data_IF_775162486647
#
_entry.id   IF_775162486647
#
_cell.length_a   1.000
_cell.length_b   1.000
_cell.length_c   1.000
_cell.angle_alpha   90.00
_cell.angle_beta   90.00
_cell.angle_gamma   90.00
#
_symmetry.space_group_name_H-M   'P 1'
#
loop_
_entity.id
_entity.type
_entity.pdbx_description
1 polymer ?
#
# COMPACT_ATOMS: atom_id res chain seq x y z
N UNK A 1 9.46 5.30 15.38
CA UNK A 1 8.35 4.27 16.44
C UNK A 1 7.82 3.48 15.47
N UNK A 2 7.16 3.93 14.31
CA UNK A 2 6.36 2.46 13.26
C UNK A 2 7.40 1.49 12.81
N UNK A 3 9.09 1.87 12.74
CA UNK A 3 10.05 1.12 11.76
C UNK A 3 10.07 -0.12 12.77
N UNK A 4 10.42 0.09 14.29
CA UNK A 4 10.55 -0.55 15.21
C UNK A 4 9.62 -1.65 15.53
N UNK A 5 7.80 -0.43 15.64
CA UNK A 5 6.75 -1.67 16.12
C UNK A 5 6.77 -2.77 15.15
N UNK A 6 6.79 -2.60 13.86
CA UNK A 6 6.67 -3.57 12.68
C UNK A 6 7.74 -4.72 12.80
N UNK A 7 9.20 -3.93 12.93
CA UNK A 7 10.40 -4.87 13.04
C UNK A 7 10.34 -5.61 14.58
N UNK A 8 9.51 -5.43 15.49
CA UNK A 8 9.52 -5.81 16.02
C UNK A 8 8.45 -6.68 16.34
N UNK A 9 7.43 -6.70 16.14
CA UNK A 9 6.15 -7.09 15.70
C UNK A 9 6.62 -8.78 14.64
N UNK A 10 7.84 -8.54 13.82
CA UNK A 10 7.99 -8.90 12.88
C UNK A 10 8.84 -10.58 13.13
N UNK A 11 9.83 -9.94 14.33
CA UNK A 11 10.57 -10.90 15.48
C UNK A 11 10.18 -11.45 15.93
N UNK A 12 9.00 -11.31 16.96
CA UNK A 12 8.16 -11.77 17.04
C UNK A 12 6.99 -13.16 16.95
N UNK A 13 6.59 -12.70 15.68
CA UNK A 13 5.80 -13.64 14.65
C UNK A 13 6.45 -14.19 13.83
N UNK A 14 7.48 -13.74 13.82
CA UNK A 14 8.66 -14.97 12.47
C UNK A 14 8.58 -16.63 13.51
N UNK A 15 8.71 -17.04 14.55
CA UNK A 15 8.39 -18.80 14.90
C UNK A 15 7.22 -19.30 14.91
N UNK A 16 6.08 -18.29 14.17
CA UNK A 16 4.38 -18.62 14.00
C UNK A 16 4.23 -18.36 12.52
N UNK A 17 5.52 -18.62 11.83
CA UNK A 17 5.28 -17.81 10.03
C UNK A 17 4.80 -16.81 9.98
N UNK A 18 5.08 -15.90 10.25
CA UNK A 18 4.73 -14.41 10.32
C UNK A 18 5.58 -13.91 9.86
N UNK A 19 5.73 -13.19 8.58
CA UNK A 19 6.68 -12.61 7.69
C UNK A 19 6.50 -11.05 7.09
N UNK A 20 7.19 -10.37 6.64
CA UNK A 20 7.21 -9.01 6.27
C UNK A 20 6.46 -8.26 7.08
N UNK A 21 5.76 -8.02 8.06
CA UNK A 21 4.79 -7.30 8.47
C UNK A 21 5.39 -5.87 8.29
N UNK A 22 4.14 -4.97 7.82
CA UNK A 22 4.27 -3.64 7.73
C UNK A 22 3.36 -2.87 7.39
N UNK A 23 3.14 -1.62 6.86
CA UNK A 23 1.93 -0.89 7.28
C UNK A 23 1.10 -1.34 5.92
N UNK A 24 0.13 -1.66 6.07
CA UNK A 24 -1.71 -1.58 5.12
C UNK A 24 -1.76 -0.15 4.75
N UNK A 25 -1.44 0.17 4.28
CA UNK A 25 -1.83 1.83 3.79
C UNK A 25 -2.86 2.07 3.17
N UNK A 26 -3.93 0.89 2.57
CA UNK A 26 -4.81 0.72 2.26
C UNK A 26 -5.92 0.85 3.25
N UNK A 27 -6.04 -0.05 4.09
CA UNK A 27 -6.65 0.05 4.93
C UNK A 27 -6.77 1.10 6.30
N UNK A 28 -5.26 1.26 6.26
CA UNK A 28 -5.10 2.71 7.27
C UNK A 28 -5.67 4.08 6.82
N UNK A 29 -5.58 4.29 5.38
CA UNK A 29 -6.71 5.07 4.69
C UNK A 29 -7.68 5.08 4.97
N UNK A 30 -8.58 3.98 4.64
CA UNK A 30 -9.89 3.71 5.19
C UNK A 30 -10.19 3.87 6.33
N UNK A 31 -9.09 3.64 7.17
CA UNK A 31 -9.93 3.29 8.73
C UNK A 31 -9.77 5.11 9.86
N UNK A 32 -8.41 5.18 8.70
CA UNK A 32 -8.64 6.78 9.08
C UNK A 32 -9.31 7.88 8.46
N UNK A 33 -10.51 7.81 7.46
CA UNK A 33 -11.24 8.19 6.63
C UNK A 33 -12.68 9.13 7.63
N UNK A 34 -12.89 9.96 7.11
CA UNK A 34 -13.92 10.96 8.04
C UNK A 34 -15.27 10.16 8.39
N UNK A 35 -15.19 9.07 7.09
CA UNK A 35 -16.75 7.78 7.34
C UNK A 35 -16.18 7.26 8.62
N UNK A 36 -15.23 7.19 9.59
CA UNK A 36 -14.91 6.25 10.34
C UNK A 36 -15.56 6.44 11.39
N UNK A 37 -14.95 7.60 11.47
CA UNK A 37 -15.76 8.69 12.89
C UNK A 37 -15.55 10.23 13.26
N UNK A 38 -16.38 10.94 13.03
CA UNK A 38 -16.19 12.07 12.91
C UNK A 38 -14.73 12.92 13.89
N UNK A 39 -14.78 12.48 15.00
CA UNK A 39 -13.70 12.89 15.48
C UNK A 39 -12.50 12.24 15.34
N UNK A 40 -11.31 12.94 14.95
CA UNK A 40 -9.79 12.61 14.63
C UNK A 40 -9.26 11.31 15.74
N UNK A 41 -9.40 11.41 16.60
CA UNK A 41 -8.85 10.72 17.98
C UNK A 41 -9.35 9.61 18.03
N UNK A 42 -10.76 9.38 17.91
CA UNK A 42 -11.64 8.23 17.74
C UNK A 42 -11.57 7.01 16.81
N UNK A 43 -11.05 7.88 15.07
CA UNK A 43 -10.63 6.76 13.94
C UNK A 43 -10.17 5.46 14.49
N UNK A 44 -9.38 4.97 15.79
CA UNK A 44 -8.50 4.57 15.78
C UNK A 44 -9.21 2.67 16.07
N UNK A 45 -10.86 3.33 16.03
CA UNK A 45 -11.65 1.99 16.61
C UNK A 45 -11.89 1.31 15.13
N UNK A 46 -12.23 1.86 14.11
CA UNK A 46 -12.18 1.53 13.35
C UNK A 46 -10.91 0.71 12.87
N UNK A 47 -9.78 0.55 12.60
CA UNK A 47 -8.84 0.37 12.90
C UNK A 47 -8.76 -0.98 13.96
N UNK A 48 -9.04 -1.01 14.80
CA UNK A 48 -9.46 -2.60 16.10
C UNK A 48 -10.30 -3.33 15.29
N UNK A 49 -11.39 -2.41 14.99
CA UNK A 49 -12.48 -3.59 14.28
C UNK A 49 -11.30 -4.35 13.54
N UNK A 50 -11.25 -3.92 12.66
CA UNK A 50 -10.87 -4.13 11.07
C UNK A 50 -9.58 -5.22 11.57
N UNK A 51 -8.75 -5.16 12.32
CA UNK A 51 -7.84 -6.41 12.92
C UNK A 51 -8.30 -7.16 13.49
N UNK A 52 -9.40 -7.05 14.40
CA UNK A 52 -10.40 -8.21 15.20
C UNK A 52 -11.16 -9.18 13.97
N UNK A 53 -11.81 -8.70 13.12
CA UNK A 53 -12.22 -9.05 12.04
C UNK A 53 -10.98 -9.95 11.08
N UNK A 54 -9.95 -9.00 10.86
CA UNK A 54 -9.00 -9.54 9.87
C UNK A 54 -7.94 -10.77 10.65
N UNK A 55 -8.56 -11.38 11.97
CA UNK A 55 -8.03 -12.51 12.53
C UNK A 55 -8.87 -13.42 13.06
N UNK A 56 -10.50 -12.96 12.70
CA UNK A 56 -11.30 -14.13 12.49
C UNK A 56 -10.74 -14.79 10.81
N UNK A 57 -10.81 -13.79 10.51
CA UNK A 57 -10.38 -14.24 8.53
C UNK A 57 -9.22 -14.95 8.85
N UNK A 58 -8.58 -14.48 9.72
CA UNK A 58 -6.88 -15.45 9.15
C UNK A 58 -7.14 -16.75 10.08
N UNK A 59 -7.92 -16.92 11.18
CA UNK A 59 -8.23 -18.47 11.84
C UNK A 59 -8.90 -19.38 10.74
N UNK A 60 -10.14 -18.89 9.71
CA UNK A 60 -10.51 -19.55 9.02
C UNK A 60 -10.00 -19.55 7.05
N UNK A 61 -8.22 -19.41 7.08
CA UNK A 61 -7.89 -18.96 6.35
C UNK A 61 -7.44 -19.83 5.16
N UNK A 62 -7.46 -21.22 5.82
CA UNK A 62 -7.17 -21.98 5.00
C UNK A 62 -8.92 -22.06 4.04
N UNK A 63 -10.07 -22.32 4.82
CA UNK A 63 -11.06 -22.15 4.11
C UNK A 63 -11.39 -21.13 3.05
N UNK A 64 -11.31 -19.67 3.61
CA UNK A 64 -11.11 -18.65 2.77
C UNK A 64 -10.43 -18.77 1.45
N UNK A 65 -9.04 -19.22 1.64
CA UNK A 65 -8.12 -19.37 0.81
C UNK A 65 -9.16 -20.87 -0.66
N UNK A 66 -9.42 -21.74 -0.23
CA UNK A 66 -10.28 -22.90 -0.59
C UNK A 66 -10.92 -22.31 -1.41
N UNK A 67 -11.88 -21.79 -0.98
CA UNK A 67 -13.38 -21.14 -1.50
C UNK A 67 -13.20 -20.21 -2.68
N UNK A 68 -11.89 -19.38 -2.42
CA UNK A 68 -11.16 -18.53 -3.66
C UNK A 68 -11.08 -19.05 -4.64
N UNK A 69 -10.26 -20.31 -4.43
CA UNK A 69 -9.48 -21.73 -5.28
C UNK A 69 -10.74 -22.07 -6.08
N UNK A 70 -12.17 -22.36 -5.92
CA UNK A 70 -13.21 -22.67 -6.23
C UNK A 70 -14.14 -21.91 -7.64
N UNK A 71 -13.12 -20.46 -7.19
CA UNK A 71 -13.81 -19.80 -8.12
C UNK A 71 -12.81 -19.58 -9.46
N UNK A 72 -13.51 -18.94 -10.59
CA UNK A 72 -12.52 -18.67 -11.30
C UNK A 72 -11.27 -17.61 -11.37
N UNK A 73 -9.82 -18.09 -11.85
CA UNK A 73 -9.29 -17.03 -11.76
C UNK A 73 -9.15 -15.36 -12.26
N UNK A 74 -10.37 -15.52 -13.43
CA UNK A 74 -10.28 -13.92 -13.83
C UNK A 74 -11.47 -13.31 -13.14
N UNK A 75 -12.72 -13.82 -12.24
CA UNK A 75 -12.97 -13.22 -11.47
C UNK A 75 -12.70 -12.96 -9.93
N UNK A 76 -11.59 -13.49 -9.63
CA UNK A 76 -10.77 -13.45 -8.32
C UNK A 76 -9.96 -12.05 -8.72
N UNK A 77 -9.23 -11.80 -9.77
CA UNK A 77 -8.59 -11.10 -10.37
C UNK A 77 -9.41 -9.36 -10.41
N UNK A 78 -10.34 -9.54 -11.06
CA UNK A 78 -11.36 -8.35 -11.73
C UNK A 78 -11.89 -8.17 -10.27
N UNK A 79 -12.37 -8.91 -9.08
CA UNK A 79 -12.72 -8.35 -7.98
C UNK A 79 -11.92 -7.41 -7.42
N UNK A 80 -10.47 -7.94 -6.88
CA UNK A 80 -9.32 -7.61 -6.88
C UNK A 80 -8.59 -6.25 -7.08
N UNK A 81 -8.91 -6.01 -8.42
CA UNK A 81 -9.12 -4.99 -9.17
C UNK A 81 -9.80 -3.86 -8.49
N UNK A 82 -10.75 -4.25 -8.86
CA UNK A 82 -11.55 -3.22 -8.65
C UNK A 82 -11.51 -2.75 -6.88
N UNK A 83 -11.35 -3.93 -5.81
CA UNK A 83 -10.78 -3.11 -4.56
C UNK A 83 -10.36 -2.45 -4.92
N UNK A 84 -8.86 -2.60 -5.61
CA UNK A 84 -8.11 -1.51 -5.60
C UNK A 84 -7.77 0.19 -6.28
N UNK A 85 -8.67 0.33 -6.92
CA UNK A 85 -8.94 1.02 -8.00
C UNK A 85 -9.58 2.61 -7.20
N UNK A 86 -9.99 2.62 -5.71
CA UNK A 86 -10.53 3.50 -5.04
C UNK A 86 -9.10 4.12 -4.37
N UNK A 87 -7.83 3.05 -4.04
CA UNK A 87 -7.06 3.50 -3.65
C UNK A 87 -5.67 3.83 -4.27
N UNK A 88 -5.44 3.28 -5.79
CA UNK A 88 -5.06 3.68 -6.45
C UNK A 88 -5.54 5.13 -6.92
N UNK A 89 -6.07 5.23 -7.54
CA UNK A 89 -7.38 7.08 -7.51
C UNK A 89 -6.87 8.00 -6.28
N UNK A 90 -6.96 7.52 -5.34
CA UNK A 90 -6.76 8.45 -4.03
C UNK A 90 -5.21 8.84 -3.76
N UNK A 91 -4.36 7.17 -3.98
CA UNK A 91 -2.77 7.87 -4.13
C UNK A 91 -2.65 8.49 -5.02
N UNK A 92 -2.61 8.51 -6.18
CA UNK A 92 -2.74 9.07 -7.63
C UNK A 92 -2.66 10.72 -7.18
N UNK A 93 -4.34 11.06 -6.45
CA UNK A 93 -4.71 12.29 -6.49
C UNK A 93 -3.93 12.63 -5.58
N UNK A 94 -3.30 12.47 -4.57
CA UNK A 94 -2.58 12.47 -3.29
C UNK A 94 -1.11 13.16 -3.89
N UNK A 95 -0.32 12.20 -4.60
CA UNK A 95 0.90 12.21 -5.06
C UNK A 95 0.49 13.45 -6.46
N UNK A 96 -0.34 13.69 -6.98
CA UNK A 96 -0.44 14.63 -8.13
C UNK A 96 -0.62 16.22 -7.58
N UNK A 97 -0.77 16.21 -6.36
CA UNK A 97 -1.93 17.58 -6.04
C UNK A 97 -1.12 18.67 -6.09
N UNK A 98 1.11 18.31 -5.43
CA UNK A 98 1.39 19.36 -5.35
C UNK A 98 2.19 19.08 -7.15
N UNK A 99 1.84 20.82 -7.80
CA UNK A 99 2.73 20.76 -9.02
C UNK A 99 4.32 20.95 -9.34
N UNK A 100 4.82 21.69 -7.72
CA UNK A 100 6.32 21.48 -7.51
C UNK A 100 6.78 19.74 -7.66
N UNK A 101 5.83 18.87 -7.57
CA UNK A 101 6.53 17.28 -7.22
C UNK A 101 5.85 16.83 -8.58
N UNK A 102 4.81 16.92 -9.00
CA UNK A 102 4.14 16.27 -10.03
C UNK A 102 4.65 15.33 -11.43
N UNK A 103 5.74 16.26 -11.79
CA UNK A 103 6.50 15.83 -12.86
C UNK A 103 7.32 13.72 -12.49
N UNK A 104 8.12 14.04 -11.39
CA UNK A 104 8.99 13.15 -10.19
C UNK A 104 8.09 12.31 -9.85
N UNK A 105 6.59 12.37 -9.37
CA UNK A 105 5.61 11.49 -9.13
C UNK A 105 4.82 10.82 -10.26
N UNK A 106 4.53 11.86 -11.57
CA UNK A 106 4.26 10.89 -12.54
C UNK A 106 5.66 9.64 -13.25
N UNK A 107 6.57 10.19 -13.36
CA UNK A 107 8.02 9.68 -13.56
C UNK A 107 8.05 7.98 -12.39
N UNK A 108 7.92 8.47 -11.10
CA UNK A 108 7.77 7.10 -9.89
C UNK A 108 6.73 6.15 -10.61
N UNK A 109 5.36 6.58 -10.74
CA UNK A 109 4.47 5.99 -11.71
C UNK A 109 4.19 5.14 -12.45
N UNK A 110 4.85 5.73 -13.80
CA UNK A 110 4.78 5.16 -14.72
C UNK A 110 5.86 3.97 -15.05
N UNK A 111 7.28 4.39 -14.34
CA UNK A 111 8.17 3.46 -14.09
C UNK A 111 7.86 1.82 -12.88
N UNK A 112 6.83 2.51 -12.15
CA UNK A 112 6.55 1.53 -10.91
C UNK A 112 5.67 0.40 -12.22
N UNK A 113 4.40 0.93 -13.12
CA UNK A 113 3.91 0.19 -13.67
C UNK A 113 3.93 -0.42 -14.78
N UNK A 114 5.31 0.17 -15.62
CA UNK A 114 6.00 -0.74 -16.43
C UNK A 114 6.31 -1.86 -16.00
N UNK A 115 6.62 -2.34 -15.17
CA UNK A 115 6.86 -3.56 -15.04
C UNK A 115 8.74 -4.22 -14.60
N UNK A 116 9.39 -3.25 -15.20
CA UNK A 116 10.74 -3.12 -15.87
C UNK A 116 11.48 -3.88 -14.28
N UNK A 117 12.61 -4.72 -14.65
CA UNK A 117 13.30 -5.67 -13.67
C UNK A 117 14.55 -5.39 -13.70
N UNK A 118 15.59 -4.82 -12.87
CA UNK A 118 16.64 -4.30 -13.03
C UNK A 118 17.38 -5.51 -11.97
N UNK A 119 18.73 -5.91 -12.23
CA UNK A 119 19.37 -6.57 -11.69
C UNK A 119 18.83 -7.69 -10.60
N UNK A 120 17.89 -8.19 -10.81
CA UNK A 120 16.48 -8.87 -9.90
C UNK A 120 16.22 -8.02 -9.31
N UNK A 121 15.92 -6.72 -8.90
CA UNK A 121 15.20 -5.54 -8.23
C UNK A 121 13.64 -5.51 -8.79
N UNK A 122 12.42 -5.53 -8.83
CA UNK A 122 11.00 -4.98 -9.39
C UNK A 122 11.22 -3.51 -9.79
N UNK A 123 9.77 -3.39 -10.47
CA UNK A 123 9.73 -1.63 -11.03
C UNK A 123 9.33 -1.04 -9.72
N UNK A 124 8.79 -1.69 -8.57
CA UNK A 124 8.65 -0.66 -7.70
C UNK A 124 9.87 0.09 -7.26
N UNK A 125 10.88 -0.47 -6.58
CA UNK A 125 11.90 0.02 -6.40
C UNK A 125 12.31 1.74 -7.35
N UNK A 126 12.53 0.41 -8.75
CA UNK A 126 13.25 1.76 -9.70
C UNK A 126 12.87 3.06 -9.62
N UNK A 127 11.11 2.71 -9.98
CA UNK A 127 9.93 3.88 -9.78
C UNK A 127 10.78 5.02 -8.87
N UNK A 128 10.39 4.86 -7.74
CA UNK A 128 10.91 5.72 -6.65
C UNK A 128 12.30 6.01 -6.42
N UNK A 129 13.58 5.04 -7.02
CA UNK A 129 14.75 5.65 -7.95
C UNK A 129 14.35 6.92 -8.62
N UNK A 130 13.81 6.94 -9.77
CA UNK A 130 13.60 7.44 -11.12
C UNK A 130 12.89 9.17 -10.33
N UNK A 131 12.26 9.03 -9.77
CA UNK A 131 11.39 10.04 -9.13
C UNK A 131 12.26 10.80 -8.09
N UNK A 132 12.28 9.99 -7.10
CA UNK A 132 13.76 11.15 -6.64
C UNK A 132 14.45 11.60 -7.83
N UNK A 133 15.29 10.62 -8.85
CA UNK A 133 16.25 11.32 -9.56
C UNK A 133 15.39 12.66 -10.14
N UNK A 134 14.56 12.03 -10.82
CA UNK A 134 13.59 13.72 -11.31
C UNK A 134 13.74 15.01 -10.79
N UNK A 135 13.09 14.52 -9.56
CA UNK A 135 12.87 15.37 -8.26
C UNK A 135 14.18 16.71 -8.24
N UNK A 136 15.40 15.39 -7.84
CA UNK A 136 16.41 15.91 -7.58
C UNK A 136 17.04 16.91 -8.85
N UNK A 137 16.91 16.94 -10.16
CA UNK A 137 17.34 17.21 -11.34
C UNK A 137 16.45 18.61 -11.25
N UNK A 138 14.73 18.61 -11.55
CA UNK A 138 14.52 19.75 -11.36
C UNK A 138 14.56 20.62 -10.19
N UNK A 139 14.23 20.29 -8.70
CA UNK A 139 15.22 21.26 -7.72
C UNK A 139 16.15 21.59 -8.02
N UNK A 140 17.22 21.24 -8.41
CA UNK A 140 18.63 21.90 -9.39
C UNK A 140 18.14 22.90 -10.62
N UNK A 141 17.39 22.39 -11.34
CA UNK A 141 16.93 23.06 -12.21
C UNK A 141 16.39 24.40 -12.02
N UNK A 142 15.48 24.40 -11.11
CA UNK A 142 14.39 25.54 -10.54
C UNK A 142 15.09 26.51 -9.88
N UNK A 143 16.56 26.09 -8.87
CA UNK A 143 17.35 26.67 -8.11
C UNK A 143 18.52 27.43 -8.41
N UNK A 144 18.15 27.58 -10.36
CA UNK A 144 19.59 28.49 -10.71
C UNK A 144 18.58 29.57 -11.64
#
# INVERSE_FOLDING_TARGET
PLITGTGAATLLLAPFGGFALNLAAITAAICMGPEAHPDPARRYTAAVAAGVFYIVLGIFGATVAGLLAAFPRELVMAVAGFALLGTVGSGLATAMKDDATRDAALVTFIVTLSGVSLWGVGSAFWGVVAGVVMLAVLGRLRAV
#
